data_IF_539979013716
#
_entry.id   IF_539979013716
#
_cell.length_a   1.000
_cell.length_b   1.000
_cell.length_c   1.000
_cell.angle_alpha   90.00
_cell.angle_beta   90.00
_cell.angle_gamma   90.00
#
_symmetry.space_group_name_H-M   'P 1'
#
loop_
_entity.id
_entity.type
_entity.pdbx_description
1 polymer ?
#
# COMPACT_ATOMS: atom_id res chain seq x y z
N UNK A 1 -7.47 -8.62 14.49
CA UNK A 1 -6.65 -9.96 13.86
C UNK A 1 -6.86 -10.18 12.33
N UNK A 2 -7.52 -9.48 11.45
CA UNK A 2 -7.34 -9.44 10.41
C UNK A 2 -6.55 -10.00 9.15
N UNK A 3 -5.53 -9.10 9.29
CA UNK A 3 -4.52 -9.31 8.21
C UNK A 3 -3.59 -10.82 8.71
N UNK A 4 -3.42 -10.83 9.66
CA UNK A 4 -2.64 -12.33 10.51
C UNK A 4 -3.42 -13.72 9.95
N UNK A 5 -4.65 -13.66 9.80
CA UNK A 5 -5.53 -15.05 9.08
C UNK A 5 -5.26 -15.31 8.00
N UNK A 6 -4.29 -14.45 6.86
CA UNK A 6 -4.81 -14.08 5.52
C UNK A 6 -3.36 -14.76 5.34
N UNK A 7 -2.85 -15.94 4.96
CA UNK A 7 -1.83 -16.63 4.75
C UNK A 7 -1.09 -16.51 3.50
N UNK A 8 -1.89 -15.84 2.90
CA UNK A 8 -1.58 -15.34 1.23
C UNK A 8 -0.60 -13.93 1.50
N UNK A 9 -0.56 -13.33 3.00
CA UNK A 9 -0.09 -12.06 3.24
C UNK A 9 1.26 -12.80 4.09
N UNK A 10 1.30 -13.20 4.28
CA UNK A 10 2.40 -14.11 5.42
C UNK A 10 3.68 -13.51 5.64
N UNK A 11 3.87 -13.18 4.17
CA UNK A 11 5.44 -12.51 3.71
C UNK A 11 5.38 -11.68 2.83
N UNK A 12 4.42 -10.68 2.70
CA UNK A 12 4.09 -9.66 2.02
C UNK A 12 3.77 -8.37 3.25
N UNK A 13 4.36 -7.51 2.29
CA UNK A 13 4.29 -6.10 3.33
C UNK A 13 3.21 -5.48 3.10
N UNK A 14 2.42 -4.98 4.31
CA UNK A 14 1.21 -4.69 4.41
C UNK A 14 1.50 -3.13 5.18
N UNK A 15 0.72 -2.50 4.04
CA UNK A 15 0.76 -0.91 4.90
C UNK A 15 -1.17 -0.45 4.63
N UNK A 16 -1.36 0.18 5.64
CA UNK A 16 -2.69 0.67 5.89
C UNK A 16 -2.94 2.08 6.02
N UNK A 17 -3.94 3.12 5.94
CA UNK A 17 -4.10 3.89 6.33
C UNK A 17 -3.46 5.15 5.12
N UNK A 18 -3.37 4.70 3.44
CA UNK A 18 -3.12 5.55 2.54
C UNK A 18 -4.12 6.11 2.32
N UNK A 19 -3.91 7.44 1.59
CA UNK A 19 -4.92 8.63 0.95
C UNK A 19 -5.82 8.17 0.11
N UNK A 20 -6.63 6.93 -0.20
CA UNK A 20 -7.42 6.28 -1.02
C UNK A 20 -8.90 6.01 -0.10
N UNK A 21 -9.69 5.74 -1.34
CA UNK A 21 -10.89 5.09 -0.93
C UNK A 21 -12.25 6.20 -1.09
N UNK A 22 -12.46 6.50 0.28
CA UNK A 22 -14.39 6.99 0.46
C UNK A 22 -13.81 8.30 1.33
N UNK A 23 -12.53 8.50 2.34
CA UNK A 23 -12.04 10.13 3.02
C UNK A 23 -11.30 10.79 1.89
N UNK A 24 -11.51 11.74 2.19
CA UNK A 24 -10.74 12.96 1.48
C UNK A 24 -9.63 13.50 2.10
N UNK A 25 -8.33 14.09 1.92
CA UNK A 25 -7.68 14.11 0.49
C UNK A 25 -7.38 12.68 0.18
N UNK A 26 -7.69 12.67 -1.92
CA UNK A 26 -7.21 11.23 -2.31
C UNK A 26 -6.19 11.47 -3.34
N UNK A 27 -5.48 10.36 -3.49
CA UNK A 27 -4.71 10.27 -4.95
C UNK A 27 -5.44 9.49 -5.72
N UNK A 28 -5.01 10.04 -6.97
CA UNK A 28 -5.20 9.26 -8.11
C UNK A 28 -4.19 8.47 -7.87
N UNK A 29 -4.21 7.13 -8.83
CA UNK A 29 -2.96 6.12 -9.20
C UNK A 29 -3.49 5.09 -10.14
N UNK A 30 -2.80 4.83 -11.32
CA UNK A 30 -3.15 3.90 -12.47
C UNK A 30 -3.35 2.90 -12.13
N UNK A 31 -4.39 1.94 -12.73
CA UNK A 31 -5.03 0.76 -12.67
C UNK A 31 -4.09 0.01 -14.01
N UNK A 32 -3.24 -1.00 -13.42
CA UNK A 32 -2.52 -1.69 -14.40
C UNK A 32 -0.76 -0.90 -14.39
N UNK A 33 -0.68 0.00 -13.53
CA UNK A 33 0.63 0.72 -13.53
C UNK A 33 1.61 -0.22 -12.00
N UNK A 34 2.96 0.35 -11.81
CA UNK A 34 3.60 -0.39 -11.21
C UNK A 34 4.10 0.31 -9.84
N UNK A 35 4.24 -0.34 -8.95
CA UNK A 35 4.37 0.20 -7.41
C UNK A 35 5.10 0.01 -6.53
N UNK A 36 6.48 0.53 -5.58
CA UNK A 36 7.31 0.31 -5.01
C UNK A 36 6.63 0.33 -3.55
N UNK A 37 7.13 -0.47 -2.77
CA UNK A 37 6.91 -0.29 -1.72
C UNK A 37 8.30 -0.01 -0.72
N UNK A 38 8.51 0.83 -0.33
CA UNK A 38 9.82 0.58 0.78
C UNK A 38 8.97 1.21 2.16
N UNK A 39 9.12 -0.46 3.44
CA UNK A 39 8.78 -0.25 4.89
C UNK A 39 9.85 -0.54 5.52
N UNK A 40 10.04 0.69 6.38
CA UNK A 40 11.19 0.47 7.49
C UNK A 40 10.77 0.90 8.72
N UNK A 41 11.59 1.02 10.15
CA UNK A 41 10.85 1.20 11.08
C UNK A 41 10.53 2.74 11.28
N UNK A 42 10.74 3.28 10.87
CA UNK A 42 11.05 5.21 10.75
C UNK A 42 10.29 5.67 9.81
N UNK A 43 10.28 4.81 8.32
CA UNK A 43 9.54 5.20 7.31
C UNK A 43 8.25 4.54 6.17
N UNK A 44 7.59 5.15 5.85
CA UNK A 44 7.01 4.09 4.90
C UNK A 44 6.77 4.77 3.50
N UNK A 45 7.05 4.10 2.43
CA UNK A 45 6.73 4.96 1.07
C UNK A 45 6.72 4.31 0.03
N UNK A 46 5.53 4.42 -0.50
CA UNK A 46 4.01 4.22 -2.03
C UNK A 46 4.72 5.05 -2.88
N UNK A 47 5.41 4.66 -4.09
CA UNK A 47 6.37 5.22 -4.72
C UNK A 47 5.29 4.17 -6.51
N UNK A 48 4.78 5.21 -6.83
CA UNK A 48 4.20 4.55 -8.27
C UNK A 48 5.23 4.80 -9.28
N UNK A 49 5.91 3.53 -10.12
CA UNK A 49 7.15 3.78 -10.53
C UNK A 49 7.12 3.42 -12.33
N UNK A 50 5.51 3.04 -12.33
CA UNK A 50 4.62 3.44 -14.10
C UNK A 50 3.72 3.44 -13.96
N UNK A 51 2.97 4.59 -14.68
CA UNK A 51 1.84 4.95 -14.63
C UNK A 51 1.83 5.33 -16.17
#
# INVERSE_FOLDING_TARGET
QIIKTKRELNSLPVVASVDFGHTDPKITFPIGGEVKLELSKSSSIVQISKH
#
